data_IF_107814218480
#
_entry.id   IF_107814218480
#
_cell.length_a   1.000
_cell.length_b   1.000
_cell.length_c   1.000
_cell.angle_alpha   90.00
_cell.angle_beta   90.00
_cell.angle_gamma   90.00
#
_symmetry.space_group_name_H-M   'P 1'
#
loop_
_entity.id
_entity.type
_entity.pdbx_description
1 polymer ?
#
# COMPACT_ATOMS: atom_id res chain seq x y z
N UNK A 1 -20.31 -18.97 -1.44
CA UNK A 1 -21.22 -17.94 -1.62
C UNK A 1 -22.42 -19.17 -2.75
N UNK A 2 -22.84 -20.17 -2.41
CA UNK A 2 -23.82 -21.10 -3.00
C UNK A 2 -25.52 -20.40 -2.81
N UNK A 3 -25.55 -19.77 -2.05
CA UNK A 3 -26.99 -19.90 -2.00
C UNK A 3 -27.91 -18.80 -3.56
N UNK A 4 -26.73 -17.72 -4.13
CA UNK A 4 -27.38 -17.03 -5.32
C UNK A 4 -27.37 -17.99 -6.34
N UNK A 5 -27.05 -19.40 -6.38
CA UNK A 5 -27.37 -19.81 -7.28
C UNK A 5 -28.56 -20.37 -8.39
N UNK A 6 -29.52 -20.01 -7.54
CA UNK A 6 -31.01 -20.25 -8.32
C UNK A 6 -31.33 -18.81 -9.25
N UNK A 7 -30.58 -17.75 -8.99
CA UNK A 7 -30.84 -16.53 -9.27
C UNK A 7 -30.28 -15.74 -10.23
N UNK A 8 -30.63 -15.92 -11.31
CA UNK A 8 -29.73 -15.13 -12.53
C UNK A 8 -30.09 -13.59 -12.39
N UNK A 9 -28.93 -13.24 -11.25
CA UNK A 9 -28.99 -12.39 -11.19
C UNK A 9 -27.82 -11.06 -12.00
N UNK A 10 -27.35 -12.01 -13.33
CA UNK A 10 -26.59 -10.74 -14.35
C UNK A 10 -26.70 -9.69 -14.62
N UNK A 11 -25.91 -8.62 -14.16
CA UNK A 11 -25.89 -7.62 -14.73
C UNK A 11 -26.93 -6.38 -13.57
N UNK A 12 -26.78 -7.03 -12.78
CA UNK A 12 -27.77 -6.13 -11.50
C UNK A 12 -26.83 -5.04 -11.03
N UNK A 13 -27.28 -3.29 -10.91
CA UNK A 13 -26.31 -2.50 -10.55
C UNK A 13 -25.99 -2.91 -8.94
N UNK A 14 -24.90 -3.03 -8.80
CA UNK A 14 -24.22 -2.61 -7.17
C UNK A 14 -25.15 -1.64 -6.10
N UNK A 15 -26.10 -2.28 -5.24
CA UNK A 15 -26.87 -1.85 -4.63
C UNK A 15 -26.49 -2.59 -3.03
N UNK A 16 -25.78 -2.02 -2.09
CA UNK A 16 -25.49 -3.03 -0.80
C UNK A 16 -26.63 -2.88 0.14
N UNK A 17 -26.84 -4.48 0.42
CA UNK A 17 -28.32 -4.70 1.57
C UNK A 17 -26.91 -5.16 2.89
N UNK A 18 -27.69 -4.97 3.96
CA UNK A 18 -27.07 -5.29 5.32
C UNK A 18 -28.38 -6.61 6.07
N UNK A 19 -27.92 -7.86 5.46
CA UNK A 19 -28.72 -8.83 6.48
C UNK A 19 -29.00 -8.89 8.08
N UNK A 20 -29.90 -9.10 8.46
CA UNK A 20 -30.11 -9.74 9.71
C UNK A 20 -29.32 -10.70 10.16
N UNK A 21 -28.24 -11.24 9.30
CA UNK A 21 -27.04 -12.45 9.86
C UNK A 21 -26.05 -10.85 9.62
N UNK A 22 -25.99 -9.97 9.22
CA UNK A 22 -24.83 -8.95 9.79
C UNK A 22 -24.12 -9.11 8.81
N UNK A 23 -23.98 -10.30 7.95
CA UNK A 23 -23.14 -9.79 6.67
C UNK A 23 -23.85 -9.23 5.50
N UNK A 24 -23.24 -8.70 4.90
CA UNK A 24 -23.46 -7.25 3.35
C UNK A 24 -23.32 -8.55 2.23
N UNK A 25 -24.35 -7.84 1.66
CA UNK A 25 -24.44 -8.43 0.26
C UNK A 25 -24.50 -7.51 -0.78
N UNK A 26 -24.20 -7.88 -1.97
CA UNK A 26 -23.83 -7.12 -3.14
C UNK A 26 -25.12 -6.66 -3.65
N UNK A 27 -26.55 -7.27 -3.76
CA UNK A 27 -27.61 -6.51 -4.03
C UNK A 27 -29.02 -7.48 -3.56
N UNK A 28 -30.09 -6.53 -3.77
CA UNK A 28 -31.48 -7.49 -3.02
C UNK A 28 -31.55 -9.02 -3.84
N UNK A 29 -31.28 -8.80 -4.75
CA UNK A 29 -31.45 -9.77 -5.85
C UNK A 29 -30.26 -10.84 -5.40
N UNK A 30 -29.16 -10.85 -5.60
CA UNK A 30 -27.90 -11.84 -4.48
C UNK A 30 -28.31 -12.44 -3.13
N UNK A 31 -28.84 -11.17 -2.77
CA UNK A 31 -29.53 -12.03 -1.63
C UNK A 31 -30.69 -12.77 -1.40
N UNK A 32 -31.44 -12.80 -2.37
CA UNK A 32 -32.66 -13.68 -2.70
C UNK A 32 -33.85 -12.84 -2.22
N UNK A 33 -34.00 -11.90 -2.50
CA UNK A 33 -35.09 -11.11 -1.64
C UNK A 33 -36.41 -10.59 -2.30
N UNK A 34 -37.76 -11.38 -2.31
CA UNK A 34 -38.69 -10.85 -2.89
C UNK A 34 -39.58 -9.59 -2.89
N UNK A 35 -39.43 -9.41 -1.59
CA UNK A 35 -40.08 -8.20 -1.10
C UNK A 35 -39.26 -6.69 -0.71
N UNK A 36 -39.99 -5.85 -0.95
CA UNK A 36 -39.22 -4.70 -0.41
C UNK A 36 -40.45 -3.84 -0.36
N UNK A 37 -40.22 -2.97 1.10
CA UNK A 37 -40.59 -2.03 1.93
C UNK A 37 -40.37 -0.33 1.68
N UNK A 38 -40.57 0.78 1.55
CA UNK A 38 -40.11 1.72 1.63
C UNK A 38 -40.53 1.95 3.44
N UNK A 39 -39.51 2.34 4.53
CA UNK A 39 -39.33 2.71 5.69
C UNK A 39 -40.00 4.13 5.39
N UNK A 40 -40.58 4.69 6.70
CA UNK A 40 -40.63 6.01 7.08
C UNK A 40 -39.47 7.06 7.35
N UNK A 41 -38.48 6.46 7.71
CA UNK A 41 -37.20 6.99 7.53
C UNK A 41 -36.21 7.32 6.09
N UNK A 42 -37.07 6.78 5.08
CA UNK A 42 -36.48 6.67 3.55
C UNK A 42 -35.52 5.08 3.39
N UNK A 43 -35.34 4.69 4.43
CA UNK A 43 -34.30 3.09 3.66
C UNK A 43 -35.45 2.63 3.24
N UNK A 44 -35.51 1.62 2.37
CA UNK A 44 -36.03 0.33 2.05
C UNK A 44 -35.66 -1.03 2.82
N UNK A 45 -36.56 -1.65 3.15
CA UNK A 45 -36.50 -2.85 4.24
C UNK A 45 -36.51 -4.10 2.78
N UNK A 46 -36.16 -5.06 3.14
CA UNK A 46 -35.99 -5.76 2.02
C UNK A 46 -36.83 -7.59 2.67
N UNK A 47 -37.17 -7.81 2.43
CA UNK A 47 -38.31 -9.30 3.59
C UNK A 47 -38.18 -10.35 2.15
N UNK A 48 -38.33 -11.61 2.50
CA UNK A 48 -38.48 -13.02 1.91
C UNK A 48 -36.70 -13.27 1.40
N UNK A 49 -35.68 -13.21 2.16
CA UNK A 49 -34.39 -12.94 1.71
C UNK A 49 -33.87 -14.52 1.76
N UNK A 50 -34.07 -15.37 0.70
CA UNK A 50 -33.87 -16.72 0.60
C UNK A 50 -32.12 -16.89 0.85
N UNK A 51 -31.29 -16.28 1.13
CA UNK A 51 -29.89 -16.02 1.62
C UNK A 51 -29.34 -15.53 2.98
N UNK A 52 -30.75 -14.81 3.12
CA UNK A 52 -30.04 -14.68 4.64
C UNK A 52 -30.30 -15.42 5.54
N UNK A 53 -30.15 -15.72 6.90
CA UNK A 53 -30.32 -16.76 8.40
C UNK A 53 -31.34 -15.27 8.94
N UNK A 54 -32.44 -16.14 9.16
CA UNK A 54 -33.08 -15.95 10.27
C UNK A 54 -33.12 -16.65 11.18
N UNK A 55 -32.97 -16.10 12.38
CA UNK A 55 -32.61 -17.22 13.79
C UNK A 55 -33.98 -16.90 14.31
N UNK A 56 -35.06 -17.55 14.05
CA UNK A 56 -36.03 -17.94 14.87
C UNK A 56 -36.06 -18.73 16.05
N UNK A 57 -35.99 -17.96 17.15
CA UNK A 57 -36.27 -18.96 18.40
C UNK A 57 -36.51 -20.32 18.08
N UNK A 58 -36.09 -21.15 17.78
CA UNK A 58 -36.55 -23.00 17.18
C UNK A 58 -37.53 -23.27 18.66
N UNK A 59 -37.32 -22.24 19.72
CA UNK A 59 -38.54 -22.81 20.86
C UNK A 59 -40.09 -22.74 20.49
N UNK A 60 -40.30 -22.10 19.50
CA UNK A 60 -41.51 -21.42 19.32
C UNK A 60 -42.07 -21.87 17.28
N UNK A 61 -40.90 -22.17 16.61
CA UNK A 61 -41.58 -22.64 15.69
C UNK A 61 -41.82 -24.37 15.39
N UNK A 62 -41.58 -24.69 16.47
CA UNK A 62 -41.45 -26.55 16.74
C UNK A 62 -42.81 -26.58 17.17
N UNK A 63 -43.76 -25.78 17.52
CA UNK A 63 -44.98 -25.67 17.80
C UNK A 63 -46.11 -24.93 16.34
N UNK A 64 -45.45 -24.95 15.70
CA UNK A 64 -45.97 -24.32 14.28
C UNK A 64 -46.03 -25.50 13.28
N UNK A 65 -44.71 -26.84 13.47
CA UNK A 65 -44.38 -27.45 12.74
C UNK A 65 -45.34 -29.01 12.84
N UNK A 66 -46.45 -29.23 12.63
CA UNK A 66 -47.41 -30.51 12.69
C UNK A 66 -47.54 -31.18 11.75
N UNK A 67 -47.32 -30.35 10.35
CA UNK A 67 -47.87 -30.63 8.92
C UNK A 67 -46.80 -29.78 7.69
N UNK A 68 -45.30 -30.55 7.72
CA UNK A 68 -44.83 -30.41 6.05
C UNK A 68 -43.35 -31.22 6.23
N UNK A 69 -44.18 -32.54 5.40
CA UNK A 69 -42.85 -33.35 5.13
C UNK A 69 -41.67 -32.84 4.60
N UNK A 70 -40.72 -32.91 5.06
CA UNK A 70 -38.98 -33.33 4.90
C UNK A 70 -39.36 -33.52 3.08
N UNK A 71 -38.58 -32.91 2.83
CA UNK A 71 -36.73 -33.27 1.27
C UNK A 71 -36.17 -32.06 1.32
N UNK A 72 -34.90 -32.69 2.08
CA UNK A 72 -33.59 -32.29 1.64
C UNK A 72 -32.93 -30.93 2.72
N UNK A 73 -32.25 -31.47 3.20
CA UNK A 73 -30.50 -30.96 3.66
C UNK A 73 -30.64 -30.61 5.03
N UNK A 74 -30.18 -31.29 5.83
CA UNK A 74 -29.36 -30.67 7.08
C UNK A 74 -29.38 -29.57 7.41
N UNK A 75 -30.19 -29.28 8.55
CA UNK A 75 -30.25 -28.79 9.75
C UNK A 75 -31.03 -28.27 10.31
N UNK A 76 -31.68 -28.52 11.35
CA UNK A 76 -32.97 -28.63 11.87
C UNK A 76 -33.15 -27.09 13.17
N UNK A 77 -33.89 -26.45 12.09
CA UNK A 77 -34.14 -24.92 12.78
C UNK A 77 -33.98 -23.38 12.22
N UNK A 78 -32.88 -23.87 11.03
CA UNK A 78 -33.05 -22.43 10.14
C UNK A 78 -33.96 -22.14 8.78
N UNK A 79 -34.37 -20.82 9.08
CA UNK A 79 -35.51 -20.54 7.58
C UNK A 79 -34.53 -19.83 7.36
N UNK A 80 -35.11 -20.02 5.80
CA UNK A 80 -33.82 -18.60 5.22
C UNK A 80 -35.18 -17.87 4.54
N UNK A 81 -35.26 -17.30 5.54
CA UNK A 81 -36.91 -15.73 5.61
C UNK A 81 -36.07 -14.77 6.47
N UNK A 82 -34.54 -14.39 5.97
CA UNK A 82 -34.12 -12.85 6.49
C UNK A 82 -34.71 -12.05 5.90
N UNK A 83 -34.50 -10.91 6.83
CA UNK A 83 -34.62 -9.36 6.36
C UNK A 83 -33.28 -9.07 6.08
N UNK A 84 -33.34 -7.18 5.42
CA UNK A 84 -32.22 -6.80 5.14
C UNK A 84 -32.41 -5.23 4.75
N UNK A 85 -31.54 -4.42 5.42
CA UNK A 85 -31.92 -2.68 5.37
C UNK A 85 -30.71 -2.32 4.07
N UNK A 86 -31.42 -1.22 3.42
CA UNK A 86 -30.68 -1.01 2.36
C UNK A 86 -29.20 -0.38 3.24
N UNK A 87 -27.94 -0.48 2.38
CA UNK A 87 -26.54 0.47 2.92
C UNK A 87 -25.84 -1.45 3.86
N UNK A 88 -24.26 -0.89 3.79
CA UNK A 88 -23.32 -2.11 3.99
C UNK A 88 -23.78 -2.21 5.32
N UNK A 89 -23.44 -3.58 6.02
CA UNK A 89 -23.32 -3.50 7.40
C UNK A 89 -22.12 -3.01 8.45
N UNK A 90 -22.68 -2.54 9.27
CA UNK A 90 -21.55 -1.84 10.42
C UNK A 90 -20.09 -2.51 10.50
N UNK A 91 -18.79 -1.51 10.31
CA UNK A 91 -18.24 -2.69 10.18
C UNK A 91 -16.96 -1.52 11.10
N UNK A 92 -15.98 -2.40 11.80
CA UNK A 92 -15.35 -1.69 12.65
C UNK A 92 -14.20 -0.85 11.89
N UNK A 93 -14.10 0.80 11.65
CA UNK A 93 -13.66 1.32 11.11
C UNK A 93 -12.43 1.69 11.66
N UNK A 94 -12.00 1.70 13.09
CA UNK A 94 -11.27 2.48 13.70
C UNK A 94 -9.82 1.76 13.96
N UNK A 95 -9.99 0.48 14.07
CA UNK A 95 -8.40 -0.28 14.33
C UNK A 95 -7.91 -0.66 13.35
N UNK A 96 -8.61 -0.85 11.82
CA UNK A 96 -8.00 -1.24 10.82
C UNK A 96 -7.37 0.56 10.03
N UNK A 97 -7.64 1.41 11.16
CA UNK A 97 -7.46 2.70 10.57
C UNK A 97 -6.23 3.27 11.30
N UNK A 98 -6.23 3.10 12.59
CA UNK A 98 -5.14 3.18 13.19
C UNK A 98 -4.08 2.50 13.04
N UNK A 99 -4.39 1.27 13.28
CA UNK A 99 -2.95 0.44 12.21
C UNK A 99 -2.53 1.36 11.49
N UNK A 100 -3.41 1.43 10.42
CA UNK A 100 -2.88 1.86 8.99
C UNK A 100 -1.83 3.06 8.78
N UNK A 101 -2.45 3.80 9.70
CA UNK A 101 -2.19 5.34 10.65
C UNK A 101 -0.70 4.90 10.80
N UNK A 102 -0.53 4.35 12.11
CA UNK A 102 0.83 3.55 12.38
C UNK A 102 1.71 3.49 11.43
N UNK A 103 1.37 2.34 10.88
CA UNK A 103 2.35 1.92 9.39
C UNK A 103 2.73 3.11 8.50
N UNK A 104 1.60 3.88 7.93
CA UNK A 104 2.11 5.21 7.01
C UNK A 104 2.97 5.90 8.01
N UNK A 105 3.03 6.13 9.13
CA UNK A 105 3.48 7.55 10.16
C UNK A 105 5.27 6.79 9.77
N UNK A 106 5.44 5.51 10.70
CA UNK A 106 6.45 4.72 10.79
C UNK A 106 7.52 4.32 9.27
N UNK A 107 6.41 4.43 7.97
CA UNK A 107 7.48 3.98 7.18
C UNK A 107 7.83 5.84 6.36
N UNK A 108 6.78 6.61 6.65
CA UNK A 108 6.93 7.93 6.22
C UNK A 108 8.19 8.45 6.67
N UNK A 109 8.44 8.40 8.26
CA UNK A 109 9.54 8.72 8.97
C UNK A 109 11.01 8.39 8.75
N UNK A 110 11.02 6.86 8.60
CA UNK A 110 12.13 6.23 7.67
C UNK A 110 12.36 6.85 6.36
N UNK A 111 12.02 7.13 5.29
CA UNK A 111 11.89 7.39 4.39
C UNK A 111 12.63 8.61 4.24
N UNK A 112 11.50 10.08 4.99
CA UNK A 112 12.29 11.24 5.13
C UNK A 112 13.18 11.06 5.94
N UNK A 113 14.17 10.71 6.66
CA UNK A 113 15.58 10.51 7.58
C UNK A 113 16.18 9.94 6.28
N UNK A 114 15.58 8.67 5.46
CA UNK A 114 16.94 8.03 4.43
C UNK A 114 16.78 9.32 3.29
N UNK A 115 15.67 10.16 2.85
CA UNK A 115 16.30 11.35 1.72
C UNK A 115 17.16 12.22 1.87
N UNK A 116 16.79 13.11 3.77
CA UNK A 116 17.36 13.85 4.15
C UNK A 116 19.41 13.55 4.29
N UNK A 117 19.17 12.41 4.52
CA UNK A 117 20.58 11.98 4.57
C UNK A 117 21.47 11.46 3.19
N UNK A 118 20.80 11.08 2.21
CA UNK A 118 21.26 10.51 1.32
C UNK A 118 21.41 12.03 0.11
N UNK A 119 20.58 12.88 0.82
CA UNK A 119 20.87 14.18 0.19
C UNK A 119 21.97 15.05 0.69
N UNK A 120 22.57 14.52 1.70
CA UNK A 120 23.79 15.86 2.35
C UNK A 120 24.67 14.47 1.84
N UNK A 121 24.71 13.50 2.29
CA UNK A 121 26.08 12.61 1.75
C UNK A 121 25.97 13.24 0.06
N UNK A 122 25.38 12.83 -0.55
CA UNK A 122 25.86 13.54 -1.87
C UNK A 122 26.29 14.80 -1.81
N UNK A 123 25.86 15.99 -0.95
CA UNK A 123 26.50 17.04 -1.34
C UNK A 123 28.25 17.03 -0.73
N UNK A 124 28.55 16.30 -0.02
CA UNK A 124 30.03 15.88 0.56
C UNK A 124 30.79 15.36 -0.23
N UNK A 125 30.22 14.14 -1.30
CA UNK A 125 30.74 13.61 -1.97
C UNK A 125 30.97 14.08 -3.30
N UNK A 126 30.61 15.03 -3.41
CA UNK A 126 30.62 15.28 -4.60
C UNK A 126 31.58 17.31 -4.88
N UNK A 127 32.35 17.56 -5.41
CA UNK A 127 32.95 18.98 -6.02
C UNK A 127 31.90 20.04 -6.40
N UNK A 128 32.08 21.06 -5.77
CA UNK A 128 31.17 22.34 -5.67
C UNK A 128 30.64 21.82 -7.42
N UNK A 129 32.20 22.27 -8.46
CA UNK A 129 31.89 22.44 -9.79
C UNK A 129 30.53 21.17 -10.64
N UNK A 130 30.61 19.98 -9.53
CA UNK A 130 29.86 18.72 -10.25
C UNK A 130 28.80 18.45 -9.66
N UNK A 131 28.85 19.21 -8.31
CA UNK A 131 27.13 18.92 -7.69
C UNK A 131 25.91 18.54 -8.68
N UNK A 132 25.67 19.79 -9.13
CA UNK A 132 24.46 20.02 -10.15
C UNK A 132 24.41 18.89 -11.12
N UNK A 133 25.12 18.01 -11.78
CA UNK A 133 25.77 16.93 -12.62
C UNK A 133 25.07 15.96 -11.95
N UNK A 134 26.03 16.14 -11.06
CA UNK A 134 25.57 13.93 -10.12
C UNK A 134 24.26 14.27 -9.45
N UNK A 135 23.84 15.57 -8.79
CA UNK A 135 22.03 15.29 -8.03
C UNK A 135 21.25 15.51 -8.99
N UNK A 136 21.69 15.79 -10.11
CA UNK A 136 20.88 15.56 -11.78
C UNK A 136 20.26 14.08 -12.02
N UNK A 137 21.20 13.33 -12.27
CA UNK A 137 21.96 11.99 -12.46
C UNK A 137 21.34 11.15 -11.50
N UNK A 138 21.50 11.32 -10.01
CA UNK A 138 20.93 10.57 -9.10
C UNK A 138 19.60 10.63 -8.87
N UNK A 139 18.91 11.62 -9.51
CA UNK A 139 17.37 12.24 -9.71
C UNK A 139 16.46 11.71 -10.86
N UNK A 140 17.43 11.31 -12.01
CA UNK A 140 17.47 11.15 -13.44
C UNK A 140 17.09 9.14 -13.12
N UNK A 141 18.35 8.41 -12.59
CA UNK A 141 18.36 7.13 -12.12
C UNK A 141 17.18 6.40 -11.17
N UNK A 142 16.54 7.52 -10.12
CA UNK A 142 15.30 7.42 -9.09
C UNK A 142 14.34 7.72 -9.75
N UNK A 143 14.05 8.84 -10.63
CA UNK A 143 12.86 8.82 -11.55
C UNK A 143 12.30 7.33 -12.66
N UNK A 144 13.46 6.68 -13.39
CA UNK A 144 13.21 5.54 -14.19
C UNK A 144 13.37 4.19 -13.15
N UNK A 145 13.93 4.33 -11.89
CA UNK A 145 13.43 2.70 -11.54
C UNK A 145 12.95 2.45 -10.35
N UNK A 146 12.17 4.20 -9.81
CA UNK A 146 11.48 3.93 -8.68
C UNK A 146 10.36 4.66 -9.18
N UNK A 147 10.40 5.81 -9.71
CA UNK A 147 8.87 6.48 -9.96
C UNK A 147 7.81 6.17 -10.88
N UNK A 148 8.78 5.42 -11.80
CA UNK A 148 7.99 4.74 -13.18
C UNK A 148 7.52 3.84 -12.64
N UNK A 149 8.23 2.62 -12.33
CA UNK A 149 7.42 1.46 -12.00
C UNK A 149 6.54 1.16 -10.71
N UNK A 150 6.17 1.97 -9.89
CA UNK A 150 6.06 2.34 -8.30
C UNK A 150 4.27 2.34 -8.75
N UNK A 151 3.70 3.00 -9.27
CA UNK A 151 2.66 3.11 -10.28
C UNK A 151 1.94 2.35 -10.94
N UNK A 152 2.67 1.45 -11.67
CA UNK A 152 2.44 0.38 -12.34
C UNK A 152 2.60 -1.00 -10.70
N UNK A 153 3.22 -0.99 -10.71
CA UNK A 153 3.16 -2.30 -9.29
C UNK A 153 2.03 -1.99 -8.62
N UNK A 154 1.40 -0.49 -8.16
CA UNK A 154 0.83 -0.27 -6.98
C UNK A 154 -0.74 -0.24 -7.66
N UNK A 155 -0.82 -0.07 -9.03
CA UNK A 155 -1.88 -0.17 -9.63
C UNK A 155 -1.89 -1.81 -10.32
N UNK A 156 -1.14 -2.78 -10.68
CA UNK A 156 -1.42 -3.84 -10.18
C UNK A 156 -1.77 -4.53 -8.99
N UNK A 157 -1.70 -4.00 -8.19
CA UNK A 157 -1.96 -4.25 -6.82
C UNK A 157 -3.50 -3.78 -5.94
N UNK A 158 -4.15 -2.85 -7.11
CA UNK A 158 -5.23 -2.36 -6.93
C UNK A 158 -6.64 -3.23 -7.35
N UNK A 159 -6.08 -3.63 -8.66
CA UNK A 159 -7.00 -4.10 -9.81
C UNK A 159 -6.52 -6.12 -8.92
N UNK A 160 -5.50 -6.33 -8.82
CA UNK A 160 -6.02 -7.46 -7.83
C UNK A 160 -6.81 -7.84 -7.00
N UNK A 161 -7.25 -6.85 -5.86
CA UNK A 161 -7.63 -6.86 -5.00
C UNK A 161 -9.34 -6.25 -5.54
N UNK A 162 -9.63 -6.59 -6.97
CA UNK A 162 -11.20 -6.05 -7.43
C UNK A 162 -11.52 -7.38 -7.08
N UNK A 163 -13.21 -7.44 -6.42
CA UNK A 163 -13.68 -8.47 -5.95
C UNK A 163 -14.60 -8.16 -7.19
N UNK A 164 -15.14 -6.87 -7.83
CA UNK A 164 -16.67 -7.16 -8.87
C UNK A 164 -15.89 -6.19 -9.10
N UNK A 165 -15.55 -6.80 -11.00
CA UNK A 165 -15.05 -6.43 -12.21
C UNK A 165 -16.85 -5.19 -11.99
N UNK A 166 -17.03 -3.68 -12.60
CA UNK A 166 -17.53 -3.41 -13.97
C UNK A 166 -17.95 -3.85 -14.85
N UNK A 167 -18.72 -3.62 -15.82
CA UNK A 167 -18.81 -4.62 -17.39
C UNK A 167 -19.74 -3.08 -18.43
N UNK A 168 -19.21 -2.92 -19.18
CA UNK A 168 -19.43 -2.28 -19.82
C UNK A 168 -19.53 -2.98 -21.59
N UNK A 169 -20.85 -2.89 -22.41
CA UNK A 169 -20.91 -3.88 -23.84
C UNK A 169 -19.99 -5.07 -23.52
N UNK A 170 -20.42 -6.01 -22.41
CA UNK A 170 -19.05 -7.24 -22.35
C UNK A 170 -17.89 -7.51 -21.96
N UNK A 171 -17.44 -5.73 -22.29
CA UNK A 171 -16.15 -5.72 -21.91
C UNK A 171 -15.81 -5.47 -20.01
N UNK A 172 -14.78 -5.80 -19.58
CA UNK A 172 -14.14 -5.70 -18.44
C UNK A 172 -14.06 -4.05 -18.63
N UNK A 173 -14.56 -3.67 -17.37
CA UNK A 173 -14.80 -2.15 -17.19
C UNK A 173 -13.96 -1.77 -16.02
N UNK A 174 -14.09 -0.26 -15.09
CA UNK A 174 -13.23 -0.29 -13.78
C UNK A 174 -14.39 -1.22 -12.54
N UNK A 175 -13.20 -1.46 -11.51
CA UNK A 175 -13.67 -2.06 -10.57
C UNK A 175 -14.81 -1.42 -9.71
N UNK A 176 -15.88 -1.76 -9.51
CA UNK A 176 -16.76 -1.29 -8.68
C UNK A 176 -16.73 -1.64 -7.22
N UNK A 177 -16.42 -3.05 -6.52
CA UNK A 177 -16.23 -3.23 -5.55
C UNK A 177 -14.39 -3.44 -5.08
N UNK A 178 -13.70 -3.16 -4.35
CA UNK A 178 -12.54 -3.47 -3.57
C UNK A 178 -12.67 -4.55 -2.11
N UNK A 179 -12.00 -5.50 -2.21
CA UNK A 179 -11.72 -6.07 -0.86
C UNK A 179 -10.66 -5.22 -0.35
N UNK A 180 -11.41 -4.66 0.76
CA UNK A 180 -10.55 -3.46 1.76
C UNK A 180 -9.61 -3.90 2.36
N UNK A 181 -9.74 -5.14 3.15
CA UNK A 181 -8.60 -5.95 4.44
C UNK A 181 -7.63 -6.35 2.86
N UNK A 182 -7.63 -6.97 2.11
CA UNK A 182 -7.05 -7.56 0.86
C UNK A 182 -6.06 -6.24 0.40
N UNK A 183 -6.84 -4.90 0.06
CA UNK A 183 -5.84 -3.59 -0.15
C UNK A 183 -4.98 -3.32 0.49
N UNK A 184 -5.74 -2.79 1.36
CA UNK A 184 -5.14 -1.80 2.82
C UNK A 184 -3.75 -2.69 3.33
N UNK A 185 -3.41 -4.47 3.55
CA UNK A 185 -2.38 -5.19 3.41
C UNK A 185 -1.53 -5.39 2.86
N UNK A 186 -2.24 -5.40 1.69
CA UNK A 186 -0.88 -5.67 0.52
C UNK A 186 -0.57 -5.01 -0.03
N UNK A 187 -0.92 -3.14 0.12
CA UNK A 187 -0.50 -2.07 -0.04
C UNK A 187 0.58 -1.71 0.86
N UNK A 188 0.18 -2.02 2.24
CA UNK A 188 0.84 -1.39 3.30
C UNK A 188 2.00 -2.18 3.50
N UNK A 189 2.08 -3.84 3.48
CA UNK A 189 2.94 -4.44 3.77
C UNK A 189 4.21 -4.89 2.57
N UNK A 190 3.72 -3.98 1.09
CA UNK A 190 4.46 -3.94 0.37
C UNK A 190 5.53 -2.71 0.18
N UNK A 191 4.60 -1.86 0.66
CA UNK A 191 5.47 -0.88 1.18
C UNK A 191 6.93 -0.86 1.98
N UNK A 192 6.00 -1.42 3.34
CA UNK A 192 6.88 -1.49 4.21
C UNK A 192 7.91 -2.71 3.97
N UNK A 193 7.72 -3.76 2.96
CA UNK A 193 9.21 -4.57 2.69
C UNK A 193 10.20 -3.45 2.25
N UNK A 194 9.70 -2.82 0.90
CA UNK A 194 10.37 -1.74 0.65
C UNK A 194 11.28 -1.11 1.17
N UNK A 195 10.77 -0.67 2.05
CA UNK A 195 11.24 0.54 2.79
C UNK A 195 12.39 -0.17 4.16
N UNK A 196 12.04 -1.48 4.19
CA UNK A 196 12.90 -2.22 5.18
C UNK A 196 14.18 -2.97 4.17
N UNK A 197 14.04 -2.94 2.90
CA UNK A 197 15.27 -3.38 2.54
C UNK A 197 16.02 -2.07 2.05
N UNK A 198 15.38 -1.34 1.40
CA UNK A 198 16.66 0.20 1.54
C UNK A 198 17.15 0.38 2.67
N UNK A 199 16.33 0.62 3.79
CA UNK A 199 17.27 0.87 5.18
C UNK A 199 17.94 0.23 5.62
N UNK A 200 18.06 -1.36 5.49
CA UNK A 200 19.19 -2.27 5.19
C UNK A 200 20.43 -1.83 4.38
N UNK A 201 20.18 -1.48 2.64
CA UNK A 201 21.14 -1.04 2.05
C UNK A 201 21.97 0.65 2.79
N UNK A 202 21.25 0.85 3.19
CA UNK A 202 21.79 2.27 4.24
C UNK A 202 22.23 1.95 5.27
N UNK A 203 21.89 1.55 6.21
CA UNK A 203 22.58 0.95 7.24
C UNK A 203 24.03 0.45 6.67
N UNK A 204 23.45 -0.50 5.74
CA UNK A 204 25.14 -1.44 4.71
C UNK A 204 26.09 -0.37 4.57
N UNK A 205 25.92 0.64 3.91
CA UNK A 205 26.32 1.82 4.00
C UNK A 205 27.24 2.51 4.29
N UNK A 206 26.44 3.01 5.80
CA UNK A 206 26.57 3.90 6.69
C UNK A 206 27.89 2.87 7.45
N UNK A 207 27.41 1.70 8.14
CA UNK A 207 28.63 0.49 8.45
C UNK A 207 29.69 0.91 7.38
N UNK A 208 30.12 0.54 6.16
CA UNK A 208 31.25 0.66 5.41
C UNK A 208 31.94 2.06 5.50
N UNK A 209 31.19 2.93 5.47
CA UNK A 209 31.56 4.75 5.56
C UNK A 209 32.31 4.86 7.20
N UNK A 210 31.57 4.02 8.00
CA UNK A 210 32.44 4.49 9.60
C UNK A 210 33.43 5.39 9.48
N UNK A 211 34.25 4.85 8.52
CA UNK A 211 35.95 4.52 8.79
C UNK A 211 36.44 5.46 7.79
N UNK A 212 35.65 6.44 6.91
CA UNK A 212 36.01 7.77 6.34
C UNK A 212 36.34 9.13 6.98
N UNK A 213 37.64 9.36 7.66
CA UNK A 213 37.84 10.99 8.24
C UNK A 213 37.01 11.90 7.08
N UNK A 214 35.60 12.39 7.34
CA UNK A 214 34.95 13.32 6.43
C UNK A 214 35.40 14.11 7.00
N UNK A 215 36.32 14.59 8.18
CA UNK A 215 36.23 15.63 8.58
C UNK A 215 37.94 16.15 8.68
N UNK A 216 38.59 16.77 7.75
CA UNK A 216 39.53 17.64 8.10
C UNK A 216 39.53 18.06 9.39
N UNK A 217 39.68 17.51 10.23
CA UNK A 217 40.37 17.51 11.61
C UNK A 217 40.43 19.62 11.83
N UNK A 218 39.80 19.68 12.09
CA UNK A 218 40.24 21.21 13.13
C UNK A 218 41.34 21.28 13.51
N UNK A 219 42.20 22.56 13.10
CA UNK A 219 43.49 22.81 13.76
C UNK A 219 44.72 22.49 13.98
N UNK A 220 45.24 21.82 12.89
CA UNK A 220 46.48 22.48 13.27
C UNK A 220 46.95 23.49 11.96
N UNK A 221 46.73 24.36 12.75
CA UNK A 221 47.91 25.95 12.50
C UNK A 221 49.78 25.39 11.99
N UNK A 222 49.43 24.99 10.31
CA UNK A 222 50.73 24.42 9.85
C UNK A 222 51.21 25.92 10.07
N UNK A 223 53.03 25.91 10.74
CA UNK A 223 53.40 27.29 10.63
C UNK A 223 53.78 27.48 9.92
N UNK A 224 53.27 28.81 9.39
CA UNK A 224 53.44 29.81 7.71
C UNK A 224 55.17 29.46 7.56
N UNK A 225 55.86 29.15 8.00
CA UNK A 225 57.31 28.37 7.74
C UNK A 225 57.34 27.23 6.92
N UNK A 226 56.87 25.97 7.35
CA UNK A 226 56.56 24.73 6.30
C UNK A 226 55.99 24.56 5.25
N UNK A 227 54.98 26.10 5.31
CA UNK A 227 54.12 25.80 3.58
C UNK A 227 54.93 26.66 2.71
N UNK A 228 56.24 27.25 3.15
CA UNK A 228 57.03 28.49 2.75
C UNK A 228 58.18 27.07 2.04
N UNK A 229 58.74 26.76 2.89
CA UNK A 229 59.41 25.91 2.30
C UNK A 229 58.95 24.15 1.76
N UNK A 230 58.20 24.06 1.68
CA UNK A 230 57.20 22.69 0.52
C UNK A 230 57.45 23.22 -0.17
N UNK A 231 56.72 24.60 -0.33
CA UNK A 231 56.47 25.02 -1.55
C UNK A 231 57.83 25.55 -2.74
N UNK A 232 58.86 26.26 -1.93
CA UNK A 232 60.18 26.24 -2.73
C UNK A 232 61.06 24.92 -2.82
N UNK A 233 60.68 24.07 -1.80
CA UNK A 233 61.17 22.42 -2.35
C UNK A 233 60.45 21.80 -3.58
N UNK A 234 59.26 21.30 -4.01
CA UNK A 234 58.46 21.83 -4.94
C UNK A 234 58.44 22.27 -6.47
N UNK A 235 58.93 23.48 -6.29
CA UNK A 235 59.88 24.32 -7.27
C UNK A 235 60.92 24.49 -7.67
N UNK A 236 61.78 23.63 -6.51
CA UNK A 236 63.13 23.36 -6.95
C UNK A 236 62.99 21.84 -7.73
N UNK A 237 62.52 20.74 -7.23
CA UNK A 237 62.37 19.54 -7.86
C UNK A 237 61.57 19.99 -9.33
N UNK A 238 60.40 20.43 -9.74
CA UNK A 238 59.95 20.97 -10.88
C UNK A 238 60.71 21.98 -11.61
N UNK A 239 61.43 22.77 -11.59
CA UNK A 239 62.78 23.57 -12.18
C UNK A 239 64.08 22.57 -12.45
N UNK A 240 64.22 21.59 -11.66
CA UNK A 240 65.08 20.67 -11.71
C UNK A 240 64.50 19.50 -13.05
N UNK A 241 63.66 19.30 -12.94
CA UNK A 241 62.85 18.18 -14.14
C UNK A 241 62.97 18.71 -15.20
N UNK A 242 62.83 20.49 -15.21
CA UNK A 242 62.52 20.79 -16.64
C UNK A 242 63.91 20.95 -17.12
N UNK A 243 64.97 21.10 -16.51
CA UNK A 243 66.22 21.08 -16.99
C UNK A 243 66.60 19.86 -17.52
N UNK A 244 66.31 18.98 -17.16
CA UNK A 244 67.20 17.48 -17.17
C UNK A 244 65.86 16.92 -18.56
N UNK A 245 65.16 17.41 -18.42
CA UNK A 245 64.04 17.01 -20.11
C UNK A 245 64.78 17.69 -21.21
N UNK A 246 65.06 19.20 -20.86
CA UNK A 246 65.78 20.38 -22.04
C UNK A 246 66.93 19.20 -22.18
N UNK A 247 68.13 18.80 -21.91
CA UNK A 247 69.30 18.54 -22.31
C UNK A 247 69.13 17.02 -22.72
N UNK A 248 67.83 16.48 -22.66
CA UNK A 248 67.18 15.44 -23.58
C UNK A 248 67.23 15.53 -24.91
N UNK A 249 67.25 16.34 -25.47
CA UNK A 249 66.39 16.68 -26.45
C UNK A 249 68.13 17.66 -27.84
#
# INVERSE_FOLDING_TARGET
MECSLGCNCEFVKYAPICGSDGNTYLSPCHAGCKEQIKQPDGKMLFSDCSCILSELNVSYAASLIDSYNETTSEQPGRTYSGTATSGSCPVDCMTPFYMFLLVLCINKFIGGTESAANFLIGLRCVEERDKAISMGLSMAVNTLLSFLPAPIIFGAIIDRTCVLWGQTCSKKGNCWLYDGQALRTTMNYTSAVFVIIGTCLDVGTWWYSKNFKIFDSEGKVVPEEEEKNGTELQQQEMTGLMKESSERQ
#
